data_IF_849561032896
#
_entry.id   IF_849561032896
#
_cell.length_a   1.000
_cell.length_b   1.000
_cell.length_c   1.000
_cell.angle_alpha   90.00
_cell.angle_beta   90.00
_cell.angle_gamma   90.00
#
_symmetry.space_group_name_H-M   'P 1'
#
loop_
_entity.id
_entity.type
_entity.pdbx_description
1 polymer ?
#
# COMPACT_ATOMS: atom_id res chain seq x y z
N UNK A 1 -28.27 10.59 -4.09
CA UNK A 1 -27.31 11.49 -4.33
C UNK A 1 -26.49 11.04 -5.42
N UNK A 2 -26.72 11.37 -7.08
CA UNK A 2 -25.75 10.74 -7.74
C UNK A 2 -24.90 11.99 -8.19
N UNK A 3 -23.48 11.77 -7.91
CA UNK A 3 -22.17 12.30 -7.80
C UNK A 3 -21.69 11.64 -9.36
N UNK A 4 -21.78 12.85 -10.58
CA UNK A 4 -21.59 12.08 -11.52
C UNK A 4 -20.05 11.72 -11.72
N UNK A 5 -19.44 10.68 -11.67
CA UNK A 5 -18.24 10.43 -11.92
C UNK A 5 -17.69 11.13 -12.89
N UNK A 6 -16.68 12.10 -12.81
CA UNK A 6 -15.79 12.58 -14.16
C UNK A 6 -14.98 11.83 -14.29
N UNK A 7 -14.24 11.93 -15.94
CA UNK A 7 -12.85 11.36 -16.36
C UNK A 7 -11.80 11.53 -15.56
N UNK A 8 -11.81 12.91 -14.78
CA UNK A 8 -11.10 13.56 -14.09
C UNK A 8 -10.68 13.16 -12.83
N UNK A 9 -11.69 12.93 -12.14
CA UNK A 9 -12.16 12.09 -10.96
C UNK A 9 -11.56 10.63 -10.70
N UNK A 10 -11.46 9.93 -11.94
CA UNK A 10 -11.25 8.43 -12.21
C UNK A 10 -9.85 8.48 -12.82
N UNK A 11 -9.41 9.24 -13.35
CA UNK A 11 -7.69 9.42 -13.61
C UNK A 11 -6.88 9.87 -12.68
N UNK A 12 -7.76 10.41 -11.34
CA UNK A 12 -6.76 10.85 -10.05
C UNK A 12 -7.12 9.65 -8.94
N UNK A 13 -7.87 8.97 -9.15
CA UNK A 13 -8.12 7.92 -8.76
C UNK A 13 -7.37 6.71 -8.85
N UNK A 14 -7.24 6.71 -10.22
CA UNK A 14 -6.29 5.57 -10.93
C UNK A 14 -4.55 5.95 -10.49
N UNK A 15 -4.36 7.35 -10.29
CA UNK A 15 -3.60 7.92 -10.20
C UNK A 15 -2.74 7.52 -8.43
N UNK A 16 -3.97 7.86 -7.74
CA UNK A 16 -3.57 7.24 -6.10
C UNK A 16 -3.27 5.81 -5.68
N UNK A 17 -4.14 5.10 -6.48
CA UNK A 17 -3.90 3.46 -6.48
C UNK A 17 -2.64 2.89 -6.97
N UNK A 18 -2.27 3.65 -8.02
CA UNK A 18 -0.88 3.30 -8.76
C UNK A 18 0.41 3.55 -7.94
N UNK A 19 0.10 4.97 -7.74
CA UNK A 19 1.28 5.42 -6.79
C UNK A 19 1.40 4.49 -5.23
N UNK A 20 0.29 4.21 -4.54
CA UNK A 20 0.34 2.85 -3.63
C UNK A 20 0.60 2.20 -3.99
N UNK A 21 0.09 1.37 -4.80
CA UNK A 21 0.76 0.40 -5.06
C UNK A 21 2.41 -0.15 -5.51
N UNK A 22 3.02 1.05 -6.06
CA UNK A 22 4.66 1.36 -6.57
C UNK A 22 5.28 1.58 -5.77
N UNK A 23 5.15 2.16 -4.46
CA UNK A 23 6.63 2.34 -3.76
C UNK A 23 6.48 0.98 -2.70
N UNK A 24 6.13 0.36 -2.74
CA UNK A 24 6.40 -1.07 -1.72
C UNK A 24 7.31 -1.67 -2.48
N UNK A 25 7.58 -2.36 -4.19
CA UNK A 25 8.23 -2.76 -5.00
C UNK A 25 9.73 -1.99 -4.90
N UNK A 26 10.22 -0.38 -5.22
CA UNK A 26 10.72 0.23 -5.46
C UNK A 26 11.72 -0.09 -3.76
N UNK A 27 10.84 0.01 -2.72
CA UNK A 27 11.47 0.13 -1.41
C UNK A 27 12.43 -2.04 -1.39
N UNK A 28 11.83 -2.66 -2.32
CA UNK A 28 12.38 -4.41 -2.30
C UNK A 28 13.75 -4.23 -3.09
N UNK A 29 13.54 -3.24 -4.44
CA UNK A 29 14.65 -3.17 -5.14
C UNK A 29 15.75 -2.41 -4.57
N UNK A 30 15.56 -1.10 -3.82
CA UNK A 30 16.33 -0.58 -3.22
C UNK A 30 17.03 -1.64 -2.50
N UNK A 31 16.46 -2.26 -1.19
CA UNK A 31 17.27 -3.35 -0.35
C UNK A 31 17.74 -4.23 -1.11
N UNK A 32 17.47 -4.29 -2.27
CA UNK A 32 17.93 -6.25 -2.98
C UNK A 32 19.49 -5.23 -3.46
N UNK A 33 19.49 -4.32 -4.03
CA UNK A 33 21.02 -3.20 -4.64
C UNK A 33 21.89 -3.32 -3.27
N UNK A 34 21.51 -3.21 -2.31
CA UNK A 34 22.38 -3.03 -1.00
C UNK A 34 22.87 -4.32 -0.76
N UNK A 35 22.53 -5.69 -0.92
CA UNK A 35 22.89 -6.46 -0.60
C UNK A 35 24.02 -7.24 -1.08
N UNK A 36 24.58 -7.03 -2.46
CA UNK A 36 25.52 -7.63 -2.93
C UNK A 36 27.02 -6.50 -3.15
N UNK A 37 27.28 -5.44 -2.01
CA UNK A 37 28.25 -4.40 -2.43
C UNK A 37 28.44 -3.69 -3.50
N UNK A 38 26.41 -3.66 -4.15
CA UNK A 38 26.71 -3.19 -5.32
C UNK A 38 26.75 -3.70 -6.44
N UNK A 39 27.39 -5.28 -7.10
CA UNK A 39 27.29 -5.74 -7.43
C UNK A 39 25.79 -6.09 -8.20
N UNK A 40 26.02 -5.14 -9.30
CA UNK A 40 24.51 -5.39 -9.92
C UNK A 40 24.90 -6.77 -11.40
N UNK A 41 24.38 -8.00 -11.31
CA UNK A 41 24.53 -8.90 -12.01
C UNK A 41 22.90 -8.83 -12.72
N UNK A 42 23.17 -9.07 -14.09
CA UNK A 42 21.79 -9.31 -14.95
C UNK A 42 20.88 -10.43 -14.33
N UNK A 43 21.29 -11.36 -13.64
CA UNK A 43 20.46 -12.20 -13.12
C UNK A 43 19.81 -12.02 -12.02
N UNK A 44 20.09 -11.03 -11.02
CA UNK A 44 19.92 -10.30 -9.52
C UNK A 44 18.95 -9.59 -9.69
N UNK A 45 18.90 -8.61 -11.58
CA UNK A 45 17.59 -7.84 -11.58
C UNK A 45 16.74 -8.72 -12.35
N UNK A 46 17.00 -10.13 -13.04
CA UNK A 46 15.77 -10.67 -13.91
C UNK A 46 14.98 -11.47 -12.35
N UNK A 47 15.65 -11.54 -11.75
CA UNK A 47 15.47 -12.27 -10.18
C UNK A 47 14.52 -11.46 -9.77
N UNK A 48 15.37 -9.96 -9.18
CA UNK A 48 13.88 -9.31 -8.55
C UNK A 48 13.01 -8.90 -8.83
N UNK A 49 12.92 -8.68 -10.37
CA UNK A 49 11.76 -8.43 -11.10
C UNK A 49 10.78 -9.50 -11.33
N UNK A 50 11.35 -10.63 -11.27
CA UNK A 50 10.43 -12.02 -11.19
C UNK A 50 9.46 -11.99 -10.11
N UNK A 51 10.53 -12.10 -8.69
CA UNK A 51 10.02 -12.37 -7.66
C UNK A 51 9.16 -11.28 -7.21
N UNK A 52 9.22 -9.98 -7.65
CA UNK A 52 7.98 -8.78 -7.48
C UNK A 52 6.54 -8.91 -8.47
N UNK A 53 6.70 -9.50 -9.47
CA UNK A 53 5.76 -9.88 -10.86
C UNK A 53 4.96 -11.21 -9.93
N UNK A 54 5.85 -12.04 -9.60
CA UNK A 54 5.36 -13.05 -8.97
C UNK A 54 4.63 -12.98 -7.51
N UNK A 55 5.05 -11.89 -7.25
CA UNK A 55 4.50 -12.22 -5.20
C UNK A 55 3.13 -10.59 -5.35
N UNK A 56 3.23 -9.81 -6.62
CA UNK A 56 2.65 -9.13 -6.33
C UNK A 56 1.10 -9.83 -7.10
N UNK A 57 1.04 -10.59 -8.49
CA UNK A 57 0.33 -11.34 -9.05
C UNK A 57 -0.37 -12.29 -8.12
N UNK A 58 0.52 -13.59 -7.44
CA UNK A 58 -0.14 -14.32 -6.59
C UNK A 58 -1.08 -13.79 -5.21
N UNK A 59 -0.25 -12.50 -4.39
CA UNK A 59 -0.88 -11.82 -3.48
C UNK A 59 -2.18 -11.03 -4.39
N UNK A 60 -2.15 -11.01 -4.69
CA UNK A 60 -3.78 -9.23 -5.98
C UNK A 60 -4.83 -11.55 -5.98
N UNK A 61 -4.28 -12.12 -6.27
CA UNK A 61 -5.21 -13.27 -7.17
C UNK A 61 -5.75 -13.93 -5.62
N UNK A 62 -5.13 -14.58 -4.70
CA UNK A 62 -5.26 -15.19 -3.46
C UNK A 62 -6.28 -14.34 -2.40
N UNK A 63 -5.81 -13.10 -2.35
CA UNK A 63 -6.11 -12.17 -1.21
C UNK A 63 -7.49 -11.44 -1.82
N UNK A 64 -7.31 -10.73 -3.17
CA UNK A 64 -8.51 -10.02 -3.10
C UNK A 64 -9.46 -10.73 -4.16
N UNK A 65 -9.01 -11.97 -4.97
CA UNK A 65 -9.95 -12.49 -6.09
C UNK A 65 -10.62 -13.74 -5.43
N UNK A 66 -10.19 -14.57 -4.82
CA UNK A 66 -10.54 -15.92 -3.94
C UNK A 66 -11.28 -15.15 -2.94
N UNK A 67 -10.83 -14.30 -1.89
CA UNK A 67 -11.16 -14.26 -0.35
C UNK A 67 -12.31 -12.98 -0.16
N UNK A 68 -11.71 -12.06 -0.90
CA UNK A 68 -12.40 -10.32 -0.72
C UNK A 68 -13.83 -10.68 -1.94
N UNK A 69 -13.26 -10.84 -2.63
CA UNK A 69 -15.06 -11.03 -3.96
C UNK A 69 -15.89 -12.00 -3.30
N UNK A 70 -15.84 -13.10 -2.86
CA UNK A 70 -16.65 -13.89 -2.05
C UNK A 70 -17.11 -13.62 -1.02
N UNK A 71 -16.39 -12.72 -0.40
CA UNK A 71 -17.00 -12.33 0.98
C UNK A 71 -17.81 -11.03 0.91
N UNK A 72 -19.04 -11.07 0.23
CA UNK A 72 -20.14 -10.36 -0.04
C UNK A 72 -21.15 -10.36 0.54
N UNK A 73 -21.79 -9.03 1.06
CA UNK A 73 -22.82 -9.28 1.97
C UNK A 73 -23.82 -8.45 1.17
N UNK A 74 -25.04 -8.85 0.55
CA UNK A 74 -25.54 -8.56 -0.48
C UNK A 74 -25.27 -6.84 -0.96
N UNK A 75 -24.24 -6.95 -1.97
CA UNK A 75 -23.64 -5.83 -2.64
C UNK A 75 -23.25 -4.84 -1.76
N UNK A 76 -22.88 -5.20 -0.39
CA UNK A 76 -21.99 -3.82 0.34
C UNK A 76 -20.45 -5.10 0.38
N UNK A 77 -19.73 -4.29 -0.18
CA UNK A 77 -18.24 -5.18 -0.57
C UNK A 77 -17.06 -4.46 0.35
N UNK A 78 -16.15 -4.99 1.21
CA UNK A 78 -15.41 -4.57 2.07
C UNK A 78 -15.02 -5.01 3.32
N UNK A 79 -14.12 -4.38 4.21
CA UNK A 79 -13.64 -4.97 5.33
C UNK A 79 -15.06 -4.92 6.49
N UNK A 80 -15.32 -3.59 6.53
CA UNK A 80 -16.75 -2.91 6.86
C UNK A 80 -17.65 -4.00 6.74
N UNK A 81 -17.88 -4.31 6.06
CA UNK A 81 -19.18 -5.35 5.14
C UNK A 81 -19.17 -6.64 6.05
N UNK A 82 -18.02 -7.45 5.97
CA UNK A 82 -17.32 -8.44 6.71
C UNK A 82 -17.83 -8.41 8.29
N UNK A 83 -17.51 -6.95 8.95
CA UNK A 83 -17.16 -6.97 10.41
C UNK A 83 -19.23 -6.84 10.75
N UNK A 84 -19.86 -6.79 9.97
CA UNK A 84 -21.04 -6.69 9.94
C UNK A 84 -22.09 -7.85 10.09
N UNK A 85 -21.34 -8.97 8.87
CA UNK A 85 -21.53 -10.10 8.90
C UNK A 85 -21.50 -11.47 10.30
N UNK A 86 -19.67 -11.00 10.59
CA UNK A 86 -19.27 -11.76 11.21
C UNK A 86 -19.78 -11.97 12.86
N UNK A 87 -20.41 -10.53 13.34
CA UNK A 87 -21.19 -9.93 14.48
C UNK A 87 -22.15 -11.01 14.67
N UNK A 88 -23.07 -11.32 13.36
CA UNK A 88 -24.28 -12.42 13.46
C UNK A 88 -23.93 -13.77 13.84
N UNK A 89 -22.55 -14.18 13.21
CA UNK A 89 -22.27 -15.52 12.99
C UNK A 89 -21.96 -16.03 14.69
N UNK A 90 -20.78 -15.25 15.16
CA UNK A 90 -20.45 -15.63 16.62
C UNK A 90 -19.94 -14.42 17.70
N UNK A 91 -20.25 -14.36 18.48
CA UNK A 91 -20.20 -12.74 19.54
C UNK A 91 -18.37 -12.49 19.79
N UNK A 92 -17.99 -14.18 19.86
CA UNK A 92 -16.91 -14.20 19.76
C UNK A 92 -15.44 -13.41 19.08
N UNK A 93 -16.04 -13.71 17.54
CA UNK A 93 -15.18 -13.25 15.97
C UNK A 93 -15.36 -11.46 16.23
N UNK A 94 -15.84 -10.56 17.21
CA UNK A 94 -15.71 -9.32 17.23
C UNK A 94 -14.61 -9.02 17.81
N UNK A 95 -14.09 -9.55 18.85
CA UNK A 95 -12.68 -9.11 19.16
C UNK A 95 -11.50 -9.25 18.00
N UNK A 96 -11.50 -10.47 16.81
CA UNK A 96 -10.38 -10.54 15.66
C UNK A 96 -10.68 -9.10 14.60
N UNK A 97 -12.19 -8.88 14.50
CA UNK A 97 -12.66 -8.01 13.99
C UNK A 97 -12.15 -7.00 14.35
N UNK A 98 -12.23 -6.02 15.61
CA UNK A 98 -12.05 -4.96 16.14
C UNK A 98 -10.41 -4.97 15.64
N UNK A 99 -9.86 -5.87 16.20
CA UNK A 99 -8.41 -5.69 15.88
C UNK A 99 -8.29 -5.75 14.30
N UNK A 100 -8.82 -6.31 13.18
CA UNK A 100 -8.39 -6.09 11.89
C UNK A 100 -8.50 -4.44 11.54
N UNK A 101 -9.86 -4.15 11.89
CA UNK A 101 -10.19 -3.10 11.53
C UNK A 101 -9.32 -1.56 12.41
N UNK A 102 -8.83 -1.50 13.97
CA UNK A 102 -7.61 -1.06 14.26
C UNK A 102 -6.29 -1.24 13.12
N UNK A 103 -5.91 -2.21 12.85
CA UNK A 103 -5.15 -2.44 12.46
C UNK A 103 -5.21 -1.76 10.92
N UNK A 104 -6.40 -1.63 9.91
CA UNK A 104 -6.82 -0.98 8.77
C UNK A 104 -6.34 0.64 9.20
N UNK A 105 -7.46 1.00 10.28
CA UNK A 105 -6.83 2.22 10.30
C UNK A 105 -5.52 3.09 10.68
N UNK A 106 -4.64 2.05 11.52
CA UNK A 106 -3.67 1.95 11.57
C UNK A 106 -2.47 2.19 10.35
N UNK A 107 -2.84 1.45 9.61
CA UNK A 107 -2.39 1.14 8.30
C UNK A 107 -2.25 2.58 7.15
N UNK A 108 -3.69 2.74 6.95
CA UNK A 108 -3.95 3.94 6.88
C UNK A 108 -3.83 5.27 7.25
N UNK A 109 -3.02 5.74 8.35
CA UNK A 109 -2.17 6.22 9.24
C UNK A 109 -1.14 6.31 8.53
N UNK A 110 -0.50 5.42 8.95
CA UNK A 110 1.31 5.01 8.60
C UNK A 110 1.43 5.43 7.21
N UNK A 111 0.78 4.91 6.25
CA UNK A 111 0.82 5.30 4.91
C UNK A 111 1.78 6.69 4.22
N UNK A 112 0.42 7.32 4.46
CA UNK A 112 0.49 9.03 4.36
C UNK A 112 2.70 9.51 4.85
N UNK A 113 2.59 8.88 5.93
CA UNK A 113 3.72 9.32 6.82
C UNK A 113 5.04 8.90 6.07
N UNK A 114 4.73 7.50 5.88
CA UNK A 114 6.32 6.87 4.80
C UNK A 114 6.62 7.35 3.45
N UNK A 115 4.83 7.61 2.81
CA UNK A 115 5.46 8.20 1.56
C UNK A 115 6.12 9.24 0.96
N UNK A 116 5.90 10.28 2.65
CA UNK A 116 6.45 11.80 2.51
C UNK A 116 8.03 11.73 2.97
N UNK A 117 8.14 10.58 3.65
CA UNK A 117 9.87 10.54 4.20
C UNK A 117 10.36 10.06 3.06
N UNK A 118 9.74 9.44 2.43
CA UNK A 118 10.58 8.17 1.05
C UNK A 118 10.85 8.97 0.19
N UNK A 119 9.56 10.28 -0.10
CA UNK A 119 9.77 11.14 -1.44
C UNK A 119 11.08 12.29 -0.75
N UNK A 120 11.24 12.81 0.56
CA UNK A 120 12.44 13.54 0.47
C UNK A 120 13.67 12.88 0.66
N UNK A 121 13.69 11.45 1.62
CA UNK A 121 15.21 10.67 0.71
C UNK A 121 15.59 10.59 -0.06
N UNK A 122 14.33 10.27 -1.14
CA UNK A 122 14.69 10.08 -2.47
C UNK A 122 15.27 11.46 -3.35
N UNK A 123 14.74 12.99 -2.79
CA UNK A 123 15.30 14.27 -3.07
C UNK A 123 16.24 14.42 -2.86
N UNK A 124 17.04 13.76 -1.63
CA UNK A 124 18.38 13.98 -1.21
C UNK A 124 19.34 13.15 -1.98
N UNK A 125 19.09 12.26 -3.20
CA UNK A 125 19.99 11.76 -3.63
C UNK A 125 20.55 12.79 -5.06
N UNK A 126 19.61 13.50 -5.16
CA UNK A 126 19.78 15.09 -6.53
C UNK A 126 20.16 16.37 -5.42
N UNK A 127 19.42 16.22 -4.52
CA UNK A 127 19.82 17.82 -3.69
C UNK A 127 20.37 17.84 -2.70
N UNK A 128 21.81 18.12 -2.10
CA UNK A 128 22.22 17.74 -0.70
C UNK A 128 21.24 19.12 0.10
N UNK A 129 20.14 18.80 0.28
CA UNK A 129 19.40 19.28 1.62
C UNK A 129 19.91 18.91 2.91
N UNK A 130 20.18 20.00 3.96
CA UNK A 130 20.15 20.01 5.61
C UNK A 130 18.86 19.13 6.08
N UNK A 131 19.34 18.47 6.78
CA UNK A 131 18.30 17.17 7.45
C UNK A 131 17.48 17.93 8.44
N UNK A 132 17.66 19.33 8.78
CA UNK A 132 16.96 20.14 9.36
C UNK A 132 15.64 20.69 8.57
N UNK A 133 16.03 20.94 7.31
CA UNK A 133 14.78 21.38 6.31
C UNK A 133 14.17 20.17 5.81
N UNK A 134 14.68 19.30 5.75
CA UNK A 134 13.92 17.37 5.58
C UNK A 134 12.82 17.48 7.00
N UNK A 135 13.09 17.45 8.18
CA UNK A 135 11.92 18.01 9.23
C UNK A 135 10.67 18.33 8.69
N UNK A 136 11.26 19.85 8.80
CA UNK A 136 10.30 21.14 8.46
C UNK A 136 9.69 20.67 7.68
N UNK A 137 9.72 19.84 6.41
CA UNK A 137 9.14 19.81 5.25
C UNK A 137 8.20 18.62 5.71
N UNK A 138 8.82 17.32 5.99
CA UNK A 138 7.90 16.43 6.59
C UNK A 138 6.64 16.91 7.41
N UNK A 139 6.79 18.09 8.43
CA UNK A 139 6.15 18.00 9.60
C UNK A 139 5.19 19.13 8.85
N UNK A 140 5.39 19.66 7.77
CA UNK A 140 4.46 20.93 7.35
C UNK A 140 3.31 20.11 6.48
N UNK A 141 3.48 19.12 5.57
CA UNK A 141 3.12 18.32 4.76
C UNK A 141 2.29 17.13 5.84
N UNK A 142 2.51 17.04 6.78
CA UNK A 142 1.93 16.00 7.20
C UNK A 142 1.09 16.71 8.71
#
# INVERSE_FOLDING_TARGET
MNKKISIASLLVALGIVYGDIGTSPLYVMKSMLGVDNGYISNQLILGGVSLVFWTLTLQTTIKYVMITLEADNKGEGGIFSLYSLVRKKAKWLIIPAVIGGASFLADGMITPQVRVTSAIEGLTLVVQIETKVIIIIVISIL
#
